data_IF_750125241609
#
_entry.id   IF_750125241609
#
_cell.length_a   1.000
_cell.length_b   1.000
_cell.length_c   1.000
_cell.angle_alpha   90.00
_cell.angle_beta   90.00
_cell.angle_gamma   90.00
#
_symmetry.space_group_name_H-M   'P 1'
#
loop_
_entity.id
_entity.type
_entity.pdbx_description
1 polymer ?
#
# COMPACT_ATOMS: atom_id res chain seq x y z
N UNK A 1 -0.89 -2.46 16.19
CA UNK A 1 1.06 -2.26 16.43
C UNK A 1 1.98 -1.89 15.51
N UNK A 2 2.29 -0.93 14.59
CA UNK A 2 3.14 -1.48 13.60
C UNK A 2 5.01 -1.34 14.14
N UNK A 3 5.65 -1.77 13.63
CA UNK A 3 7.35 -1.75 14.48
C UNK A 3 8.06 -0.84 13.17
N UNK A 4 8.83 -0.06 13.99
CA UNK A 4 9.58 0.72 12.70
C UNK A 4 10.74 0.41 13.12
N UNK A 5 12.19 -0.13 12.53
CA UNK A 5 13.16 -0.79 12.35
C UNK A 5 14.06 -0.04 11.66
N UNK A 6 15.10 0.89 12.10
CA UNK A 6 16.00 1.70 11.57
C UNK A 6 16.94 0.84 10.90
N UNK A 7 17.25 0.45 9.38
CA UNK A 7 18.40 -0.04 8.50
C UNK A 7 19.47 0.73 8.27
N UNK A 8 19.51 1.54 8.86
CA UNK A 8 20.77 2.89 8.04
C UNK A 8 20.06 3.92 7.02
N UNK A 9 20.77 4.67 6.31
CA UNK A 9 20.85 5.62 5.42
C UNK A 9 19.30 6.50 5.21
N UNK A 10 18.94 6.54 6.23
CA UNK A 10 17.25 6.72 6.06
C UNK A 10 16.18 6.03 5.44
N UNK A 11 17.01 4.71 6.11
CA UNK A 11 15.87 3.18 5.25
C UNK A 11 14.91 2.64 6.80
N UNK A 12 13.97 2.67 6.69
CA UNK A 12 12.98 1.52 7.85
C UNK A 12 12.51 0.75 7.44
N UNK A 13 12.27 -0.27 8.41
CA UNK A 13 11.87 -1.46 7.80
C UNK A 13 10.33 -1.47 8.41
N UNK A 14 8.85 -1.76 8.20
CA UNK A 14 7.92 -2.06 8.50
C UNK A 14 7.40 -3.41 8.98
N UNK A 15 7.26 -3.69 10.13
CA UNK A 15 6.49 -5.07 10.70
C UNK A 15 5.36 -4.94 11.49
N UNK A 16 4.57 -5.76 11.27
CA UNK A 16 3.04 -5.93 12.08
C UNK A 16 3.47 -6.54 13.55
N UNK A 17 2.65 -6.39 13.54
CA UNK A 17 2.28 -7.04 15.31
C UNK A 17 2.91 -8.87 15.23
N UNK A 18 2.83 -9.32 14.14
CA UNK A 18 3.52 -10.72 14.14
C UNK A 18 4.79 -10.77 13.86
N UNK A 19 5.89 -9.69 13.32
CA UNK A 19 6.82 -9.60 13.01
C UNK A 19 7.04 -9.97 11.68
N UNK A 20 6.09 -9.84 11.00
CA UNK A 20 5.75 -9.93 9.48
C UNK A 20 6.09 -8.75 8.55
N UNK A 21 7.22 -8.69 7.92
CA UNK A 21 7.52 -7.60 7.37
C UNK A 21 6.11 -7.00 6.27
N UNK A 22 6.07 -5.97 6.57
CA UNK A 22 4.46 -5.41 5.92
C UNK A 22 5.17 -4.01 4.68
N UNK A 23 6.59 -3.67 4.42
CA UNK A 23 6.87 -2.39 4.00
C UNK A 23 8.02 -2.21 4.17
N UNK A 24 8.56 -0.82 3.90
CA UNK A 24 9.22 0.11 4.20
C UNK A 24 9.12 1.89 3.91
N UNK A 25 9.95 2.00 5.07
CA UNK A 25 10.24 4.10 4.49
C UNK A 25 12.02 3.95 4.03
N UNK A 26 11.76 4.72 3.26
CA UNK A 26 13.18 5.03 2.54
C UNK A 26 13.02 6.44 1.65
N UNK A 27 13.36 6.71 2.73
CA UNK A 27 14.21 8.97 2.48
C UNK A 27 12.37 9.52 3.03
N UNK A 28 12.07 9.82 1.81
CA UNK A 28 10.64 10.52 2.11
C UNK A 28 9.01 9.70 1.40
N UNK A 29 9.42 8.54 1.38
CA UNK A 29 8.86 7.66 0.46
C UNK A 29 8.42 5.97 1.43
N UNK A 30 7.43 5.84 1.16
CA UNK A 30 6.83 4.51 2.30
C UNK A 30 6.31 3.33 1.16
N UNK A 31 6.36 2.64 1.45
CA UNK A 31 6.40 1.50 0.73
C UNK A 31 5.66 0.35 1.11
N UNK A 32 5.04 -0.33 0.86
CA UNK A 32 4.08 -1.98 1.17
C UNK A 32 4.16 -3.18 0.24
N UNK A 33 4.62 -4.04 0.74
CA UNK A 33 4.90 -5.26 0.30
C UNK A 33 3.83 -6.39 0.58
N UNK A 34 3.65 -7.51 -0.30
CA UNK A 34 3.19 -7.95 -0.12
C UNK A 34 1.33 -8.22 -1.06
N UNK A 35 1.36 -7.64 -1.97
CA UNK A 35 0.74 -7.39 -2.79
C UNK A 35 0.29 -9.06 -3.65
N UNK A 36 -0.80 -9.15 -4.69
CA UNK A 36 -0.56 -10.37 -5.10
C UNK A 36 -0.36 -10.37 -6.68
N UNK A 37 -1.03 -8.61 -7.36
CA UNK A 37 -1.05 -8.51 -8.70
C UNK A 37 -1.29 -6.95 -8.57
N UNK A 38 -1.39 -6.43 -9.81
CA UNK A 38 -1.95 -5.03 -10.42
C UNK A 38 -3.42 -4.45 -9.38
N UNK A 39 -4.19 -5.52 -9.24
CA UNK A 39 -5.48 -4.89 -9.30
C UNK A 39 -5.58 -5.09 -7.68
N UNK A 40 -5.12 -5.95 -6.65
CA UNK A 40 -4.70 -5.54 -5.57
C UNK A 40 -3.82 -4.50 -5.41
N UNK A 41 -3.02 -4.08 -5.83
CA UNK A 41 -2.38 -2.60 -5.82
C UNK A 41 -2.91 -1.35 -5.97
N UNK A 42 -3.81 -1.60 -7.13
CA UNK A 42 -4.78 -0.28 -7.35
C UNK A 42 -5.66 -0.36 -6.00
N UNK A 43 -6.32 -1.32 -6.02
CA UNK A 43 -7.45 -1.37 -4.86
C UNK A 43 -6.60 -1.18 -3.27
N UNK A 44 -5.48 -1.05 -3.36
CA UNK A 44 -4.84 -1.03 -1.93
C UNK A 44 -4.36 0.20 -1.99
N UNK A 45 -3.59 0.75 -3.11
CA UNK A 45 -3.99 2.15 -3.41
C UNK A 45 -5.15 3.41 -2.96
N UNK A 46 -5.97 2.78 -3.70
CA UNK A 46 -7.18 3.24 -3.43
C UNK A 46 -7.91 3.41 -1.95
N UNK A 47 -7.56 2.51 -0.88
CA UNK A 47 -7.84 2.43 0.34
C UNK A 47 -7.21 3.11 1.16
N UNK A 48 -5.94 3.19 0.33
CA UNK A 48 -4.78 3.96 1.55
C UNK A 48 -4.70 5.66 1.44
N UNK A 49 -5.20 6.05 -0.01
CA UNK A 49 -5.19 7.45 -0.37
C UNK A 49 -6.03 8.29 0.73
N UNK A 50 -7.31 8.08 0.82
CA UNK A 50 -8.19 8.98 1.89
C UNK A 50 -7.19 9.31 3.56
N UNK A 51 -6.57 7.71 3.88
CA UNK A 51 -5.62 7.91 5.12
C UNK A 51 -4.78 8.85 5.23
N UNK A 52 -3.71 8.76 3.73
CA UNK A 52 -2.62 9.58 3.45
C UNK A 52 -2.83 11.19 3.63
N UNK A 53 -4.22 11.19 2.58
CA UNK A 53 -4.53 13.01 2.60
C UNK A 53 -4.73 13.58 3.69
N UNK A 54 -5.24 12.93 4.58
CA UNK A 54 -5.74 13.17 6.22
C UNK A 54 -4.59 13.11 7.16
N UNK A 55 -3.71 12.16 6.82
CA UNK A 55 -2.34 12.02 7.89
C UNK A 55 -1.34 13.50 7.58
N UNK A 56 -1.65 13.55 6.19
CA UNK A 56 -0.60 14.81 5.61
C UNK A 56 -1.40 16.25 5.49
N UNK A 57 -2.66 16.46 5.96
CA UNK A 57 -3.33 17.25 6.22
C UNK A 57 -3.49 18.12 7.74
N UNK A 58 -2.92 16.81 8.55
CA UNK A 58 -2.73 17.21 9.63
C UNK A 58 -1.66 17.74 10.36
N UNK A 59 -0.43 17.67 9.54
CA UNK A 59 1.03 18.24 9.38
C UNK A 59 1.49 19.21 8.61
N UNK A 60 0.25 19.54 7.21
CA UNK A 60 0.25 20.44 6.41
C UNK A 60 -0.91 20.89 5.76
N UNK A 61 -1.69 21.86 7.33
CA UNK A 61 -2.97 22.35 7.29
C UNK A 61 -2.99 23.39 5.74
N UNK A 62 -3.69 23.42 5.16
CA UNK A 62 -4.03 24.29 3.81
C UNK A 62 -3.61 23.31 2.73
N UNK A 63 -3.65 22.33 2.55
CA UNK A 63 -3.40 21.59 1.40
C UNK A 63 -4.37 21.02 0.87
N UNK A 64 -4.39 21.35 -0.27
CA UNK A 64 -5.72 20.64 -1.46
C UNK A 64 -5.46 18.93 -1.25
N UNK A 65 -7.20 18.86 -1.08
CA UNK A 65 -7.65 17.57 -0.73
C UNK A 65 -7.89 16.74 -2.25
N UNK A 66 -6.84 15.90 -2.69
CA UNK A 66 -7.73 15.42 -3.82
C UNK A 66 -8.68 13.89 -3.87
N UNK A 67 -9.42 14.31 -4.40
CA UNK A 67 -10.17 13.15 -4.30
C UNK A 67 -10.15 11.92 -5.15
N UNK A 68 -9.54 10.55 -5.51
CA UNK A 68 -9.54 10.01 -6.13
C UNK A 68 -11.20 9.05 -6.71
N UNK A 69 -10.97 8.82 -8.32
CA UNK A 69 -11.81 8.05 -8.78
C UNK A 69 -11.85 6.93 -9.47
N UNK A 70 -12.34 5.69 -9.21
CA UNK A 70 -11.85 4.70 -9.11
C UNK A 70 -11.86 4.39 -10.77
N UNK A 71 -12.74 4.84 -11.45
CA UNK A 71 -13.26 4.57 -13.05
C UNK A 71 -11.83 5.18 -13.59
N UNK A 72 -10.88 5.96 -13.03
CA UNK A 72 -9.92 6.72 -13.79
C UNK A 72 -8.28 5.94 -13.38
N UNK A 73 -8.81 5.02 -12.38
CA UNK A 73 -7.15 4.25 -12.09
C UNK A 73 -6.86 3.54 -13.44
N UNK A 74 -5.86 3.94 -13.19
CA UNK A 74 -4.53 2.86 -15.00
C UNK A 74 -3.59 3.04 -13.92
N UNK A 75 -2.62 2.53 -14.75
CA UNK A 75 -0.83 1.85 -14.45
C UNK A 75 -0.30 2.70 -15.61
N UNK A 76 0.06 3.65 -15.38
CA UNK A 76 1.28 4.32 -16.75
C UNK A 76 2.75 4.60 -16.15
N UNK A 77 3.65 4.28 -17.16
CA UNK A 77 4.72 4.09 -17.33
C UNK A 77 5.54 5.55 -17.82
N UNK A 78 6.47 5.80 -17.27
CA UNK A 78 7.10 7.37 -17.50
C UNK A 78 8.32 6.95 -17.73
N UNK A 79 8.70 5.92 -18.18
CA UNK A 79 10.48 5.55 -18.57
C UNK A 79 11.19 5.07 -17.79
N UNK A 80 11.07 5.49 -16.39
CA UNK A 80 11.75 4.93 -15.38
C UNK A 80 11.05 4.27 -13.99
N UNK A 81 9.45 4.41 -13.73
CA UNK A 81 8.57 3.99 -12.91
C UNK A 81 7.45 3.12 -13.81
N UNK A 82 7.13 1.97 -13.06
CA UNK A 82 5.62 2.06 -13.55
C UNK A 82 4.54 3.64 -12.25
N UNK A 83 3.63 3.55 -12.07
CA UNK A 83 2.71 4.60 -11.60
C UNK A 83 1.33 4.12 -11.56
N UNK A 84 0.56 3.85 -10.81
CA UNK A 84 -0.80 3.70 -10.18
C UNK A 84 -1.23 5.23 -10.18
N UNK A 85 -2.10 5.86 -11.31
CA UNK A 85 -2.40 7.01 -11.51
C UNK A 85 -4.27 7.37 -11.64
N UNK A 86 -5.08 8.35 -11.26
CA UNK A 86 -5.80 8.52 -11.58
C UNK A 86 -6.38 9.62 -13.25
N UNK A 87 -5.61 9.50 -13.89
CA UNK A 87 -5.26 10.43 -15.08
C UNK A 87 -4.52 11.75 -14.85
N UNK A 88 -4.77 12.19 -13.34
CA UNK A 88 -4.55 13.61 -13.11
C UNK A 88 -2.98 13.86 -12.13
N UNK A 89 -2.74 12.79 -11.23
CA UNK A 89 -2.03 12.72 -10.18
C UNK A 89 -1.19 11.23 -10.20
N UNK A 90 -0.45 11.23 -10.37
CA UNK A 90 0.28 10.12 -9.91
C UNK A 90 0.39 9.82 -8.29
N UNK A 91 -0.40 8.71 -7.99
CA UNK A 91 -0.66 8.13 -6.38
C UNK A 91 0.31 7.60 -5.69
N UNK A 92 0.94 6.31 -6.60
CA UNK A 92 1.76 5.31 -5.59
C UNK A 92 2.61 4.87 -7.17
N UNK A 93 3.76 4.24 -7.06
CA UNK A 93 5.01 3.96 -7.54
C UNK A 93 4.32 2.63 -7.57
N UNK A 94 4.28 1.33 -8.62
CA UNK A 94 3.78 0.20 -8.96
C UNK A 94 5.23 -0.68 -9.15
N UNK A 95 5.61 -1.46 -8.18
CA UNK A 95 6.36 -2.31 -8.26
C UNK A 95 6.60 -3.96 -8.31
N UNK A 96 6.97 -4.51 -9.82
CA UNK A 96 6.99 -5.69 -10.10
C UNK A 96 7.66 -6.74 -9.54
N UNK A 97 7.70 -7.60 -8.93
CA UNK A 97 8.40 -8.77 -8.83
C UNK A 97 9.72 -8.83 -7.39
N UNK A 98 8.83 -8.23 -6.25
CA UNK A 98 9.27 -7.59 -4.82
C UNK A 98 9.46 -8.29 -3.99
N UNK A 99 10.25 -9.16 -3.53
CA UNK A 99 10.67 -9.98 -2.35
C UNK A 99 12.01 -11.49 -2.48
N UNK A 100 12.50 -11.68 -1.80
CA UNK A 100 13.19 -12.66 -2.05
C UNK A 100 12.48 -13.72 -1.49
N UNK A 101 12.55 -15.04 -2.83
CA UNK A 101 11.80 -15.83 -2.40
C UNK A 101 11.11 -16.33 -3.76
N UNK A 102 10.78 -18.03 -3.94
CA UNK A 102 9.24 -18.31 -4.48
C UNK A 102 7.85 -17.58 -4.36
N UNK A 103 7.67 -16.75 -4.90
CA UNK A 103 6.57 -15.75 -4.68
C UNK A 103 7.04 -14.32 -4.82
N UNK A 104 7.09 -14.34 -5.78
CA UNK A 104 7.12 -12.87 -6.27
C UNK A 104 5.92 -12.20 -6.25
N UNK A 105 5.82 -11.02 -5.16
CA UNK A 105 4.45 -10.46 -4.88
C UNK A 105 4.79 -8.61 -5.66
N UNK A 106 3.96 -7.96 -5.80
CA UNK A 106 3.77 -6.67 -6.03
C UNK A 106 4.19 -5.92 -4.66
N UNK A 107 4.66 -4.40 -5.19
CA UNK A 107 4.36 -3.56 -3.84
C UNK A 107 3.82 -2.04 -4.81
N UNK A 108 3.40 -1.19 -3.59
CA UNK A 108 3.57 0.31 -4.12
C UNK A 108 4.23 0.87 -2.96
N UNK A 109 4.60 2.31 -3.63
CA UNK A 109 5.27 3.33 -2.95
C UNK A 109 4.47 4.44 -2.92
N UNK A 110 4.24 5.30 -1.81
CA UNK A 110 3.76 6.51 -1.72
C UNK A 110 5.20 7.70 -1.76
N UNK A 111 4.76 8.90 -2.91
CA UNK A 111 5.91 9.38 -2.58
C UNK A 111 5.06 10.92 -1.93
N UNK A 112 6.02 11.22 -0.30
CA UNK A 112 5.66 12.36 0.46
C UNK A 112 6.25 13.48 -0.26
N UNK A 113 5.62 14.71 0.07
CA UNK A 113 6.37 16.15 -0.27
C UNK A 113 7.33 16.31 0.10
N UNK A 114 8.21 16.86 -0.93
CA UNK A 114 9.81 17.51 -0.43
C UNK A 114 9.74 17.81 0.72
N UNK A 115 9.27 18.95 1.32
CA UNK A 115 9.12 19.38 2.64
C UNK A 115 8.54 18.36 3.80
N UNK A 116 8.40 16.88 3.47
CA UNK A 116 7.81 16.11 4.90
C UNK A 116 9.77 16.04 5.14
N UNK A 117 9.51 16.10 6.71
CA UNK A 117 10.68 15.68 7.69
C UNK A 117 10.41 13.70 7.62
N UNK A 118 11.56 13.51 8.38
CA UNK A 118 11.27 11.93 8.81
C UNK A 118 10.61 11.93 9.84
N UNK A 119 10.61 12.61 10.96
CA UNK A 119 9.52 12.51 11.71
C UNK A 119 7.55 12.34 11.24
N UNK A 120 7.58 13.22 10.25
CA UNK A 120 6.42 13.34 9.65
C UNK A 120 6.16 11.87 8.43
N UNK A 121 7.31 11.80 8.01
CA UNK A 121 7.12 10.24 7.46
C UNK A 121 6.59 9.01 8.25
N UNK A 122 7.77 8.87 9.94
CA UNK A 122 7.59 7.99 10.19
C UNK A 122 5.85 7.75 10.60
N UNK A 123 5.17 9.13 11.40
CA UNK A 123 3.91 9.56 11.52
C UNK A 123 2.78 8.58 10.38
N UNK A 124 2.66 9.55 9.24
CA UNK A 124 2.29 9.20 8.05
C UNK A 124 1.99 7.54 7.94
N UNK A 125 3.46 6.43 7.82
CA UNK A 125 3.90 5.08 7.75
C UNK A 125 2.46 4.85 9.08
N UNK A 126 2.59 4.80 10.19
CA UNK A 126 2.21 4.72 10.62
C UNK A 126 0.35 4.47 10.71
N UNK A 127 -0.43 5.76 9.77
CA UNK A 127 -1.75 5.46 9.67
C UNK A 127 -1.75 4.71 8.71
N UNK A 128 -1.08 4.72 7.46
CA UNK A 128 -1.22 3.64 6.75
C UNK A 128 -0.86 2.28 6.94
N UNK A 129 -0.28 2.07 7.58
CA UNK A 129 -0.10 0.83 7.77
C UNK A 129 -0.94 0.44 8.98
N UNK A 130 -1.89 0.99 9.41
CA UNK A 130 -3.04 0.53 10.30
C UNK A 130 -3.77 0.32 9.51
N UNK A 131 -4.14 1.28 8.51
CA UNK A 131 -5.37 1.57 7.34
C UNK A 131 -4.77 0.37 6.68
N UNK A 132 -3.99 -0.14 6.05
CA UNK A 132 -3.64 -1.47 5.43
C UNK A 132 -3.75 -2.78 5.96
N UNK A 133 -3.96 -2.87 7.60
CA UNK A 133 -4.14 -3.88 8.12
C UNK A 133 -5.63 -4.06 8.55
N UNK A 134 -6.29 -3.00 8.47
CA UNK A 134 -7.71 -3.04 9.00
C UNK A 134 -8.40 -3.41 7.33
N UNK A 135 -7.97 -3.09 6.57
CA UNK A 135 -8.64 -3.25 4.70
C UNK A 135 -8.08 -4.65 4.44
N UNK A 136 -7.14 -5.28 4.78
CA UNK A 136 -6.55 -6.64 4.84
C UNK A 136 -7.64 -8.02 5.43
N UNK A 137 -8.06 -7.26 6.80
CA UNK A 137 -8.34 -7.71 7.58
C UNK A 137 -10.27 -7.74 7.15
N UNK A 138 -10.89 -6.90 6.71
CA UNK A 138 -12.01 -6.42 6.13
C UNK A 138 -11.83 -7.35 4.98
N UNK A 139 -11.43 -7.19 3.90
CA UNK A 139 -11.31 -7.96 2.69
C UNK A 139 -11.28 -9.69 3.03
N UNK A 140 -10.46 -10.31 4.25
CA UNK A 140 -10.50 -11.22 4.81
C UNK A 140 -12.05 -11.98 5.16
N UNK A 141 -12.96 -11.31 5.79
CA UNK A 141 -13.83 -10.64 6.45
C UNK A 141 -14.86 -11.30 5.74
N UNK A 142 -15.42 -10.59 4.51
CA UNK A 142 -16.04 -10.40 2.75
C UNK A 142 -16.12 -11.14 1.92
N UNK A 143 -15.03 -12.03 1.57
CA UNK A 143 -15.00 -12.98 1.06
C UNK A 143 -15.47 -14.33 1.52
N UNK A 144 -16.70 -15.07 1.00
CA UNK A 144 -16.97 -15.65 1.18
C UNK A 144 -15.89 -17.29 1.22
N UNK A 145 -15.54 -17.97 2.16
CA UNK A 145 -15.00 -19.20 2.41
C UNK A 145 -15.06 -19.98 1.04
N UNK A 146 -14.07 -20.21 0.17
CA UNK A 146 -14.60 -20.99 -0.98
C UNK A 146 -15.03 -22.10 -1.06
N UNK A 147 -16.09 -22.21 -0.97
CA UNK A 147 -17.45 -23.44 -1.08
C UNK A 147 -16.58 -24.43 -1.53
N UNK A 148 -15.65 -25.38 -0.62
CA UNK A 148 -14.78 -26.84 -0.87
C UNK A 148 -15.97 -27.17 -1.69
N UNK A 149 -15.22 -27.67 -2.68
CA UNK A 149 -16.24 -28.75 -3.66
C UNK A 149 -16.43 -29.83 -3.29
N UNK A 150 -17.20 -30.27 -2.65
CA UNK A 150 -17.89 -31.15 -1.94
C UNK A 150 -18.72 -31.35 -3.20
N UNK A 151 -18.04 -32.51 -4.03
CA UNK A 151 -18.38 -33.96 -4.37
C UNK A 151 -19.71 -34.25 -4.41
N UNK A 152 -19.96 -33.77 -5.16
CA UNK A 152 -21.02 -35.35 -5.76
C UNK A 152 -20.72 -35.28 -7.11
N UNK A 153 -19.71 -36.10 -7.28
CA UNK A 153 -19.80 -37.92 -7.72
C UNK A 153 -21.20 -38.09 -8.18
N UNK A 154 -21.15 -37.78 -9.30
CA UNK A 154 -21.76 -38.71 -10.17
C UNK A 154 -22.35 -40.07 -9.52
N UNK A 155 -23.27 -40.10 -8.72
CA UNK A 155 -24.67 -40.85 -8.80
C UNK A 155 -23.87 -42.22 -10.02
N UNK A 156 -23.05 -42.80 -9.42
CA UNK A 156 -23.37 -45.19 -9.97
C UNK A 156 -24.06 -45.79 -9.22
#
# INVERSE_FOLDING_TARGET
>A
MINVHFEGDNRHRLEDAAGTNIGWIRGRAIGFVGLRDEHDAMTTVMALWEPLQTALAQHFPGRPHHVVHRSRLRLAHDGAFEWITDEQLPLARFYRGVGEGKGEGSAIEFALPSYANEGVVISVAHVLATALVTYRATLKRTMPKPRAAREREAIA
#
